data_IF_599333841773
#
_entry.id   IF_599333841773
#
_cell.length_a   1.000
_cell.length_b   1.000
_cell.length_c   1.000
_cell.angle_alpha   90.00
_cell.angle_beta   90.00
_cell.angle_gamma   90.00
#
_symmetry.space_group_name_H-M   'P 1'
#
loop_
_entity.id
_entity.type
_entity.pdbx_description
1 polymer ?
#
# COMPACT_ATOMS: atom_id res chain seq x y z
N UNK A 1 -17.92 -75.93 4.88
CA UNK A 1 -19.71 -75.83 5.22
C UNK A 1 -19.39 -73.98 5.71
N UNK A 2 -19.78 -73.41 5.15
CA UNK A 2 -20.99 -71.85 5.59
C UNK A 2 -20.49 -71.18 6.37
N UNK A 3 -20.35 -70.19 6.69
CA UNK A 3 -20.74 -68.47 5.67
C UNK A 3 -20.17 -67.41 6.09
N UNK A 4 -19.86 -66.39 5.42
CA UNK A 4 -19.91 -65.69 4.99
C UNK A 4 -20.89 -64.32 5.87
N UNK A 5 -20.38 -63.14 6.16
CA UNK A 5 -21.14 -61.59 6.69
C UNK A 5 -20.97 -61.54 7.87
N UNK A 6 -20.22 -60.36 8.19
CA UNK A 6 -20.50 -58.84 8.74
C UNK A 6 -18.84 -58.20 8.95
N UNK A 7 -19.26 -56.88 9.01
CA UNK A 7 -19.74 -55.70 7.91
C UNK A 7 -19.57 -54.55 8.65
N UNK A 8 -19.23 -53.63 7.42
CA UNK A 8 -18.58 -52.33 7.44
C UNK A 8 -17.45 -52.04 8.50
N UNK A 9 -16.14 -51.58 8.45
CA UNK A 9 -15.63 -50.92 8.70
C UNK A 9 -15.75 -49.67 8.13
N UNK A 10 -16.49 -48.75 8.92
CA UNK A 10 -16.92 -47.67 8.64
C UNK A 10 -16.14 -46.33 8.61
N UNK A 11 -15.66 -45.91 7.71
CA UNK A 11 -14.43 -44.84 7.75
C UNK A 11 -14.59 -43.58 8.92
N UNK A 12 -13.60 -44.10 9.68
CA UNK A 12 -13.72 -42.72 10.58
C UNK A 12 -12.52 -42.12 10.59
N UNK A 13 -12.41 -41.97 8.99
CA UNK A 13 -11.56 -40.12 8.83
C UNK A 13 -12.37 -39.43 8.43
N UNK A 14 -12.48 -38.58 10.11
CA UNK A 14 -13.02 -37.00 10.62
C UNK A 14 -12.03 -36.33 9.74
N UNK A 15 -11.54 -36.18 8.93
CA UNK A 15 -11.16 -35.26 8.48
C UNK A 15 -10.81 -33.94 8.87
N UNK A 16 -10.79 -33.52 10.20
CA UNK A 16 -10.78 -32.53 10.64
C UNK A 16 -10.01 -31.16 9.68
N UNK A 17 -10.39 -30.85 8.89
CA UNK A 17 -10.26 -29.68 7.74
C UNK A 17 -9.98 -28.75 8.79
N UNK A 18 -8.79 -28.72 9.22
CA UNK A 18 -8.34 -27.00 9.24
C UNK A 18 -8.47 -26.37 8.31
N UNK A 19 -9.55 -26.14 8.26
CA UNK A 19 -9.74 -24.51 7.65
C UNK A 19 -8.69 -23.39 7.77
N UNK A 20 -7.57 -23.63 7.90
CA UNK A 20 -6.82 -22.41 7.87
C UNK A 20 -7.32 -20.80 6.99
N UNK A 21 -8.30 -20.48 7.82
CA UNK A 21 -8.36 -18.90 7.55
C UNK A 21 -7.19 -18.31 7.71
N UNK A 22 -6.33 -18.13 6.81
CA UNK A 22 -5.35 -16.56 6.65
C UNK A 22 -6.03 -15.68 6.53
N UNK A 23 -6.78 -15.34 8.07
CA UNK A 23 -7.47 -14.02 8.30
C UNK A 23 -6.17 -13.09 7.98
N UNK A 24 -5.82 -12.68 6.54
CA UNK A 24 -4.56 -12.21 5.70
C UNK A 24 -5.07 -10.34 5.86
N UNK A 25 -6.00 -10.53 7.13
CA UNK A 25 -6.49 -8.75 7.39
C UNK A 25 -5.03 -8.37 8.42
N UNK A 26 -4.23 -8.22 7.37
CA UNK A 26 -2.95 -7.81 8.05
C UNK A 26 -3.19 -6.35 9.24
N UNK A 27 -2.69 -7.41 10.44
CA UNK A 27 -2.99 -6.84 11.80
C UNK A 27 -2.37 -5.51 11.79
N UNK A 28 -2.73 -4.26 11.62
CA UNK A 28 -2.59 -2.84 11.90
C UNK A 28 -2.68 -2.29 13.15
N UNK A 29 -1.09 -2.40 13.69
CA UNK A 29 -0.72 -2.15 15.15
C UNK A 29 -0.41 -0.81 15.38
N UNK A 30 -1.59 0.19 15.90
CA UNK A 30 -1.00 1.60 15.94
C UNK A 30 0.02 1.66 16.80
N UNK A 31 1.04 2.50 16.60
CA UNK A 31 2.36 3.11 16.80
C UNK A 31 2.07 4.36 17.40
N UNK A 32 2.97 4.90 18.20
CA UNK A 32 3.65 6.73 18.43
C UNK A 32 4.00 7.04 16.94
N UNK A 33 3.84 8.21 16.80
CA UNK A 33 4.48 8.54 15.48
C UNK A 33 6.15 8.83 15.52
N UNK A 34 6.58 9.20 16.69
CA UNK A 34 8.08 8.83 17.09
C UNK A 34 8.80 7.98 16.75
N UNK A 35 7.88 6.73 17.01
CA UNK A 35 8.75 5.53 16.66
C UNK A 35 8.98 4.90 15.30
N UNK A 36 8.50 5.54 14.14
CA UNK A 36 9.11 5.56 12.88
C UNK A 36 10.38 5.84 12.47
N UNK A 37 11.19 5.63 11.56
CA UNK A 37 12.42 6.23 11.12
C UNK A 37 12.45 7.56 10.96
N UNK A 38 13.48 8.24 11.06
CA UNK A 38 13.74 9.54 11.37
C UNK A 38 13.84 9.74 9.45
N UNK A 39 14.22 9.24 8.54
CA UNK A 39 14.12 9.43 7.11
C UNK A 39 12.41 9.13 6.43
N UNK A 40 11.56 8.69 7.41
CA UNK A 40 10.19 9.00 7.43
C UNK A 40 9.70 10.26 7.46
N UNK A 41 10.22 10.91 8.72
CA UNK A 41 9.96 11.81 9.58
C UNK A 41 10.19 13.13 8.37
N UNK A 42 11.55 12.94 8.35
CA UNK A 42 12.02 14.06 7.07
C UNK A 42 11.55 14.05 5.76
N UNK A 43 11.27 12.84 5.17
CA UNK A 43 9.97 13.14 3.92
C UNK A 43 8.69 13.51 4.06
N UNK A 44 7.91 13.29 5.52
CA UNK A 44 6.50 14.12 5.56
C UNK A 44 7.12 15.60 5.84
N UNK A 45 8.13 16.31 6.51
CA UNK A 45 8.25 17.03 6.82
C UNK A 45 8.34 18.28 5.60
N UNK A 46 9.62 17.26 4.54
CA UNK A 46 9.48 18.48 3.45
C UNK A 46 8.82 18.49 2.43
N UNK A 47 7.35 17.58 2.35
CA UNK A 47 7.05 17.17 1.44
C UNK A 47 5.41 17.67 1.82
N UNK A 48 5.18 17.37 2.96
CA UNK A 48 3.58 17.17 3.67
C UNK A 48 3.19 17.71 4.81
N UNK A 49 4.88 18.94 5.36
CA UNK A 49 4.22 19.72 6.43
C UNK A 49 3.06 20.45 6.70
N UNK A 50 2.10 20.56 5.77
CA UNK A 50 0.71 21.02 6.01
C UNK A 50 -0.28 20.06 5.95
N UNK A 51 0.35 19.08 6.54
CA UNK A 51 -1.00 17.82 6.33
C UNK A 51 -0.88 17.17 7.65
N UNK A 52 -2.03 16.91 8.66
CA UNK A 52 -2.20 17.17 9.94
C UNK A 52 -1.92 15.73 10.21
N UNK A 53 -1.32 15.16 10.96
CA UNK A 53 -0.91 13.60 11.03
C UNK A 53 -2.28 13.24 12.18
N UNK A 54 -3.17 11.69 11.50
CA UNK A 54 -4.48 11.65 12.64
C UNK A 54 -3.57 10.30 13.72
N UNK A 55 -3.04 9.43 12.29
CA UNK A 55 -2.70 8.17 13.04
C UNK A 55 -1.71 7.51 12.07
N UNK A 56 -0.59 6.59 13.53
CA UNK A 56 0.67 6.18 12.76
C UNK A 56 0.19 4.38 13.34
N UNK A 57 0.51 4.04 12.34
CA UNK A 57 0.34 2.38 12.17
C UNK A 57 1.10 1.32 11.31
N UNK A 58 1.42 0.49 11.81
CA UNK A 58 2.58 -0.65 11.53
C UNK A 58 1.89 -2.10 11.41
N UNK A 59 2.16 -2.36 9.98
CA UNK A 59 1.92 -3.75 9.29
C UNK A 59 2.83 -4.79 8.77
N UNK A 60 3.00 -5.69 9.21
CA UNK A 60 4.58 -6.55 8.89
C UNK A 60 5.99 -5.03 8.79
N UNK A 61 5.87 -5.38 8.06
CA UNK A 61 7.73 -4.45 7.97
C UNK A 61 7.05 -3.12 7.42
N UNK A 62 5.90 -2.25 7.07
CA UNK A 62 5.44 -1.28 6.79
C UNK A 62 4.99 -0.46 7.94
N UNK A 63 5.25 1.11 8.00
CA UNK A 63 5.15 2.20 8.57
C UNK A 63 3.86 2.50 7.92
N UNK A 64 2.66 2.82 8.28
CA UNK A 64 2.11 3.98 7.77
C UNK A 64 1.76 5.10 8.62
N UNK A 65 1.36 6.37 8.05
CA UNK A 65 1.17 7.49 8.26
C UNK A 65 0.03 7.64 7.94
N UNK A 66 -1.10 8.22 8.48
CA UNK A 66 -2.60 8.92 8.20
C UNK A 66 -2.56 10.01 8.73
N UNK A 67 -2.70 11.23 7.12
CA UNK A 67 -3.50 12.56 7.91
C UNK A 67 -4.58 12.29 8.19
N UNK A 68 -5.33 13.62 8.77
CA UNK A 68 -6.32 13.98 8.82
C UNK A 68 -7.26 14.17 7.47
N UNK A 69 -8.05 13.42 6.80
CA UNK A 69 -8.87 13.38 6.05
C UNK A 69 -8.84 12.02 5.04
N UNK A 70 -7.96 11.15 5.65
CA UNK A 70 -7.82 9.92 5.70
C UNK A 70 -6.62 9.40 4.63
N UNK A 71 -6.02 10.48 3.68
CA UNK A 71 -5.16 10.45 3.13
C UNK A 71 -3.53 9.63 3.99
N UNK A 72 -2.84 8.76 2.84
CA UNK A 72 -1.76 8.17 4.06
C UNK A 72 -0.38 8.29 3.27
N UNK A 73 0.65 7.75 3.81
CA UNK A 73 2.36 7.43 3.37
C UNK A 73 2.63 6.31 3.96
N UNK A 74 2.95 5.24 3.41
CA UNK A 74 3.51 4.29 3.37
C UNK A 74 4.52 4.13 3.16
N UNK A 75 6.12 3.70 4.62
CA UNK A 75 7.47 3.65 4.38
C UNK A 75 7.43 2.35 4.75
N UNK A 76 8.48 1.65 3.92
CA UNK A 76 9.24 0.36 3.88
C UNK A 76 9.77 0.42 5.71
N UNK A 77 10.58 -1.03 6.02
CA UNK A 77 11.32 -1.00 7.35
C UNK A 77 12.41 0.14 7.27
N UNK A 78 12.88 0.27 6.01
CA UNK A 78 14.14 1.22 6.36
C UNK A 78 13.46 3.16 6.46
N UNK A 79 12.48 3.40 6.36
CA UNK A 79 12.07 4.63 6.34
C UNK A 79 11.32 5.20 5.00
N UNK A 80 12.00 4.58 3.62
CA UNK A 80 11.27 4.78 2.49
C UNK A 80 10.45 4.66 2.29
N UNK A 81 9.72 5.86 1.39
CA UNK A 81 8.17 6.34 0.72
C UNK A 81 8.13 4.80 -0.36
N UNK A 82 7.39 4.37 -0.08
CA UNK A 82 7.07 3.67 -1.00
C UNK A 82 5.61 3.38 -1.73
N UNK A 83 4.07 4.29 -0.75
CA UNK A 83 3.22 4.54 -1.38
C UNK A 83 2.43 5.92 -0.81
N UNK A 84 2.25 6.93 -1.44
CA UNK A 84 1.41 7.97 -1.20
C UNK A 84 -0.05 7.94 -1.98
N UNK A 85 -1.56 7.74 -0.98
CA UNK A 85 -2.36 7.27 -0.86
C UNK A 85 -3.65 8.55 -0.66
N UNK A 86 -3.87 9.04 -1.60
CA UNK A 86 -4.85 10.17 -1.54
C UNK A 86 -6.00 10.01 -0.70
N UNK A 87 -6.56 8.83 -0.81
CA UNK A 87 -8.04 8.25 -0.48
C UNK A 87 -9.36 9.52 -0.32
N UNK A 88 -9.13 9.84 -2.21
CA UNK A 88 -10.37 10.90 -2.25
C UNK A 88 -9.85 12.18 -2.48
N UNK A 89 -8.60 12.13 -1.61
CA UNK A 89 -8.07 13.54 -2.15
C UNK A 89 -7.17 13.79 -3.17
N UNK A 90 -6.46 14.60 -3.68
CA UNK A 90 -5.72 14.68 -4.81
C UNK A 90 -4.42 15.16 -3.90
N UNK A 91 -3.40 14.52 -4.98
CA UNK A 91 -1.77 15.34 -5.05
C UNK A 91 -1.52 15.90 -6.21
N UNK A 92 -1.33 17.51 -5.56
CA UNK A 92 -0.70 17.94 -6.58
C UNK A 92 0.29 17.84 -6.86
N UNK A 93 0.19 17.83 -8.38
CA UNK A 93 1.30 17.94 -9.89
C UNK A 93 2.95 18.56 -8.69
N UNK A 94 2.24 19.97 -8.22
CA UNK A 94 4.01 20.26 -7.61
C UNK A 94 4.06 20.05 -6.67
N UNK A 95 3.43 19.38 -5.62
CA UNK A 95 3.60 18.61 -4.82
C UNK A 95 4.23 17.48 -5.05
N UNK A 96 3.74 16.39 -5.96
CA UNK A 96 4.24 15.21 -6.24
C UNK A 96 6.39 15.16 -7.24
N UNK A 97 6.29 16.54 -7.79
CA UNK A 97 7.02 17.02 -8.55
C UNK A 97 8.30 17.19 -7.60
N UNK A 98 8.38 17.71 -6.07
CA UNK A 98 8.81 17.50 -5.40
C UNK A 98 9.96 16.21 -4.91
N UNK A 99 9.75 15.19 -5.24
CA UNK A 99 9.86 13.52 -4.82
C UNK A 99 9.81 12.84 -6.21
N UNK A 100 9.47 13.48 -7.51
CA UNK A 100 9.14 12.17 -8.54
C UNK A 100 9.78 13.00 -9.67
N UNK A 101 10.96 12.19 -10.72
CA UNK A 101 11.16 13.27 -11.99
C UNK A 101 10.57 14.22 -12.31
N UNK A 102 10.77 15.25 -12.74
CA UNK A 102 9.85 16.40 -13.41
C UNK A 102 9.20 15.95 -15.34
N UNK A 103 10.04 15.32 -15.38
CA UNK A 103 9.43 14.33 -16.89
C UNK A 103 8.22 13.81 -17.24
N UNK A 104 8.25 13.19 -15.70
CA UNK A 104 7.28 12.14 -15.70
C UNK A 104 5.64 13.29 -14.95
N UNK A 105 6.47 14.25 -14.17
CA UNK A 105 4.68 14.78 -13.65
C UNK A 105 4.65 15.98 -15.06
N UNK A 106 5.48 16.20 -15.78
CA UNK A 106 5.21 17.00 -16.81
C UNK A 106 4.22 15.95 -18.03
N UNK A 107 4.59 14.79 -18.21
CA UNK A 107 3.83 14.21 -19.19
C UNK A 107 2.56 13.94 -18.24
N UNK A 108 2.26 13.56 -16.78
CA UNK A 108 1.06 13.27 -16.35
C UNK A 108 0.22 14.48 -16.34
N UNK A 109 0.42 15.73 -16.31
CA UNK A 109 0.00 17.29 -16.31
C UNK A 109 -0.40 17.81 -17.64
N UNK A 110 0.35 17.43 -18.69
CA UNK A 110 -0.29 16.90 -19.84
C UNK A 110 -1.97 16.25 -20.29
N UNK A 111 -1.39 15.34 -20.00
CA UNK A 111 -2.67 14.16 -20.20
C UNK A 111 -3.96 14.08 -18.79
N UNK A 112 -3.72 14.20 -17.67
CA UNK A 112 -4.01 14.45 -16.27
C UNK A 112 -4.70 14.96 -15.96
N UNK A 113 -5.78 15.23 -15.05
CA UNK A 113 -6.13 16.52 -14.23
C UNK A 113 -5.88 16.41 -12.91
N UNK A 114 -5.35 15.08 -12.30
CA UNK A 114 -5.52 14.94 -10.79
C UNK A 114 -4.98 13.82 -10.71
N UNK A 115 -3.71 13.53 -9.38
CA UNK A 115 -3.30 12.49 -9.28
C UNK A 115 -3.73 11.95 -7.88
N UNK A 116 -4.14 11.00 -7.36
CA UNK A 116 -5.40 10.40 -6.78
C UNK A 116 -4.05 9.46 -5.40
N UNK A 117 -2.77 8.93 -6.31
CA UNK A 117 -2.43 7.57 -5.56
C UNK A 117 -1.23 7.64 -6.56
N UNK A 118 0.25 7.30 -5.87
CA UNK A 118 0.91 7.37 -6.25
C UNK A 118 2.06 5.82 -5.52
N UNK A 119 2.02 4.87 -6.49
CA UNK A 119 3.15 3.75 -5.83
C UNK A 119 4.61 4.36 -6.38
N UNK A 120 5.67 3.66 -5.71
CA UNK A 120 6.53 3.23 -6.47
C UNK A 120 7.21 2.01 -6.55
N UNK A 121 7.57 1.47 -7.82
CA UNK A 121 7.56 0.07 -8.07
C UNK A 121 8.97 -0.23 -8.38
N UNK A 122 9.28 -1.77 -8.69
CA UNK A 122 10.75 -2.15 -8.39
C UNK A 122 11.02 -1.28 -9.60
N UNK A 123 10.65 -1.44 -11.10
CA UNK A 123 10.32 -0.58 -12.48
C UNK A 123 10.23 0.71 -12.28
N UNK A 124 9.87 1.38 -11.37
CA UNK A 124 9.62 2.76 -11.52
C UNK A 124 8.51 3.12 -11.07
N UNK A 125 7.42 4.17 -11.81
CA UNK A 125 6.22 4.05 -10.76
C UNK A 125 5.36 4.26 -11.34
N UNK A 126 3.92 3.90 -10.67
CA UNK A 126 2.66 3.71 -10.52
C UNK A 126 1.88 4.82 -10.13
N UNK A 127 0.71 5.59 -11.08
CA UNK A 127 -0.24 6.65 -10.44
C UNK A 127 -1.77 5.72 -10.79
N UNK A 128 -2.45 6.75 -10.10
CA UNK A 128 -3.74 6.45 -10.19
C UNK A 128 -3.89 8.12 -10.03
N UNK A 129 -4.81 8.34 -11.49
CA UNK A 129 -5.42 9.37 -11.91
C UNK A 129 -6.59 9.52 -12.36
N UNK A 130 -7.24 10.87 -12.22
CA UNK A 130 -8.73 11.00 -13.01
C UNK A 130 -9.22 10.02 -12.42
N UNK A 131 -9.40 9.86 -10.75
CA UNK A 131 -10.25 8.93 -9.96
C UNK A 131 -9.94 7.37 -10.32
N UNK A 132 -9.90 6.94 -11.20
CA UNK A 132 -9.79 5.33 -11.24
C UNK A 132 -8.28 5.12 -12.52
N UNK A 133 -8.05 5.62 -13.51
CA UNK A 133 -6.65 5.61 -14.74
C UNK A 133 -5.54 5.23 -13.96
N UNK A 134 -4.93 4.08 -14.09
CA UNK A 134 -3.55 3.71 -14.05
C UNK A 134 -2.49 4.39 -14.96
N UNK A 135 -1.88 5.05 -15.01
CA UNK A 135 -0.44 4.48 -15.51
C UNK A 135 0.96 4.69 -15.06
N UNK A 136 1.91 3.81 -15.40
CA UNK A 136 2.62 2.94 -14.84
C UNK A 136 3.95 3.84 -16.02
N UNK A 137 4.95 4.62 -15.75
CA UNK A 137 6.39 5.13 -15.99
C UNK A 137 7.23 4.01 -15.46
N UNK A 138 8.76 3.96 -16.44
CA UNK A 138 9.74 3.01 -15.96
C UNK A 138 10.78 4.40 -15.17
N UNK A 139 11.77 3.90 -14.58
CA UNK A 139 12.73 4.91 -13.90
C UNK A 139 13.20 5.93 -14.86
N UNK A 140 13.42 5.94 -15.96
CA UNK A 140 14.01 6.91 -17.00
C UNK A 140 12.51 7.73 -17.81
N UNK A 141 11.16 7.19 -17.31
CA UNK A 141 10.11 8.16 -17.54
C UNK A 141 9.05 7.98 -19.04
N UNK A 142 9.44 6.61 -19.99
CA UNK A 142 8.91 6.38 -20.08
C UNK A 142 7.49 5.40 -19.83
N UNK A 143 6.16 5.66 -20.44
CA UNK A 143 5.31 5.00 -19.97
C UNK A 143 5.09 3.42 -20.51
N UNK A 144 5.24 2.54 -19.40
CA UNK A 144 4.85 1.21 -19.72
C UNK A 144 3.35 0.51 -19.87
#
# INVERSE_FOLDING_TARGET
>A
MKKFYLFLVLLSFFSSGYIFFDDDSGHFNQIPYESIPDLSKEFIENNFNDYTIHNTLMSGNTYIVVFKGGSSIHFNYKGEWINIIGNRNIISFERANKFIPSNIINTLKSKYNKINSIYKKSKGYQFKVDDEKIVSFDKEGNII
#
